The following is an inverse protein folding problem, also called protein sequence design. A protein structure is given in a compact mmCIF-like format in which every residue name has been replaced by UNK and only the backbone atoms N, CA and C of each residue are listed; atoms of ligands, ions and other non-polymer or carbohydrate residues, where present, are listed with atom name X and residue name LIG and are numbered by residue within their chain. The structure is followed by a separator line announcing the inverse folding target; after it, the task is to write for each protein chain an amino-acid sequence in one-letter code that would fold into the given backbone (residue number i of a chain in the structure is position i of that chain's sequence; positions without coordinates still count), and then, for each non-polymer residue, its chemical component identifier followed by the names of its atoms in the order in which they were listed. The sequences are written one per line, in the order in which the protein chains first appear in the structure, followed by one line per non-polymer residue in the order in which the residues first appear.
data_IF_633103812690
#
_entry.id   IF_633103812690
#
_cell.length_a   1.000
_cell.length_b   1.000
_cell.length_c   1.000
_cell.angle_alpha   90.00
_cell.angle_beta   90.00
_cell.angle_gamma   90.00
#
_symmetry.space_group_name_H-M   'P 1'
#
loop_
_entity.id
_entity.type
_entity.pdbx_description
1 polymer ?
#
# COMPACT_ATOMS: atom_id res chain seq x y z
N UNK A 1 23.57 13.95 71.71
CA UNK A 1 24.30 13.79 70.85
C UNK A 1 23.64 13.87 69.61
N UNK A 2 23.65 14.27 68.93
CA UNK A 2 22.76 14.39 67.28
C UNK A 2 23.50 13.48 66.29
N UNK A 3 22.76 12.44 66.13
CA UNK A 3 23.38 10.93 65.72
C UNK A 3 22.88 11.44 63.99
N UNK A 4 24.33 11.71 63.07
CA UNK A 4 24.35 11.82 62.12
C UNK A 4 23.88 10.74 61.36
N UNK A 5 23.07 10.61 60.63
CA UNK A 5 22.28 9.48 59.75
C UNK A 5 23.41 9.12 58.34
N UNK A 6 23.33 7.91 58.37
CA UNK A 6 24.20 7.65 57.07
C UNK A 6 23.90 8.56 55.41
N UNK A 7 22.58 8.60 55.29
CA UNK A 7 21.94 9.97 54.13
C UNK A 7 22.94 11.03 54.08
N UNK A 8 22.89 11.92 55.42
CA UNK A 8 23.23 12.68 55.79
C UNK A 8 25.10 12.34 55.11
N UNK A 9 25.28 11.53 55.94
CA UNK A 9 26.89 11.63 55.47
C UNK A 9 27.38 11.29 54.04
N UNK A 10 26.33 10.49 53.34
CA UNK A 10 26.33 10.48 51.44
C UNK A 10 26.00 11.86 50.75
N UNK A 11 25.29 12.63 51.74
CA UNK A 11 24.89 14.30 51.35
C UNK A 11 26.23 14.68 51.37
N UNK A 12 27.24 14.75 52.56
CA UNK A 12 27.94 15.87 53.06
C UNK A 12 29.77 14.92 52.33
N UNK A 13 29.69 13.87 51.49
CA UNK A 13 30.65 13.48 51.09
C UNK A 13 30.44 13.95 49.35
N UNK A 14 28.94 13.91 48.90
CA UNK A 14 28.61 14.79 47.33
C UNK A 14 29.21 16.29 47.13
N UNK A 15 28.22 17.18 48.51
CA UNK A 15 29.06 18.35 48.92
C UNK A 15 29.95 18.38 48.63
N UNK A 16 31.37 17.62 49.47
CA UNK A 16 32.83 18.17 49.65
C UNK A 16 33.54 17.81 47.84
N UNK A 17 33.12 16.81 47.70
CA UNK A 17 33.70 16.00 46.16
C UNK A 17 33.09 17.35 45.34
N UNK A 18 32.26 18.03 45.05
CA UNK A 18 31.96 19.58 44.16
C UNK A 18 32.49 20.30 44.89
N UNK A 19 32.64 20.95 46.13
CA UNK A 19 33.93 21.31 46.49
C UNK A 19 35.03 21.96 45.77
N UNK A 20 35.58 20.39 46.29
CA UNK A 20 37.17 20.34 45.84
C UNK A 20 37.25 20.36 44.40
N UNK A 21 36.03 19.69 43.74
CA UNK A 21 36.11 19.91 42.24
C UNK A 21 36.29 21.55 41.33
N UNK A 22 35.48 22.11 41.98
CA UNK A 22 35.34 24.02 41.81
C UNK A 22 36.86 24.76 42.45
N UNK A 23 37.26 24.20 43.39
CA UNK A 23 38.83 24.81 43.93
C UNK A 23 39.57 24.22 43.41
N UNK A 24 39.85 23.35 42.50
CA UNK A 24 40.57 22.45 41.21
C UNK A 24 40.20 23.19 40.26
N UNK A 25 39.43 23.51 39.86
CA UNK A 25 38.93 24.44 38.41
C UNK A 25 39.22 25.49 38.55
N UNK A 26 38.90 26.36 39.94
CA UNK A 26 39.33 27.58 40.29
C UNK A 26 40.96 27.93 40.10
N UNK A 27 41.75 26.46 40.81
CA UNK A 27 43.08 26.40 40.69
C UNK A 27 43.87 27.13 39.49
N UNK A 28 43.13 25.52 38.53
CA UNK A 28 43.07 25.47 37.03
C UNK A 28 43.20 26.22 35.72
N UNK A 29 42.21 27.49 36.11
CA UNK A 29 42.10 28.56 35.58
C UNK A 29 43.12 29.84 35.46
N UNK A 30 43.25 29.70 37.21
CA UNK A 30 44.27 30.83 37.31
C UNK A 30 45.67 30.85 36.62
N UNK A 31 46.36 29.15 36.16
CA UNK A 31 47.12 29.13 35.57
C UNK A 31 47.29 29.86 33.89
N UNK A 32 48.10 30.68 33.67
CA UNK A 32 47.87 31.32 32.60
C UNK A 32 48.75 30.71 31.72
N UNK A 33 48.11 29.98 30.24
CA UNK A 33 48.66 28.85 29.47
C UNK A 33 49.75 29.48 28.84
N UNK A 34 50.38 28.39 28.53
CA UNK A 34 51.92 28.92 28.01
C UNK A 34 51.92 28.93 26.49
N UNK A 35 52.77 30.01 26.11
CA UNK A 35 52.48 30.93 25.13
C UNK A 35 53.36 30.27 24.15
N UNK A 36 53.67 29.89 22.65
CA UNK A 36 54.92 29.84 21.77
C UNK A 36 55.64 31.25 21.88
N UNK A 37 57.11 31.15 21.65
CA UNK A 37 57.53 32.31 20.90
C UNK A 37 57.14 32.02 19.22
N UNK A 38 56.65 33.89 19.12
CA UNK A 38 55.78 34.08 17.84
C UNK A 38 56.78 33.92 16.80
N UNK A 39 58.09 33.64 16.40
CA UNK A 39 58.61 33.67 15.14
C UNK A 39 58.47 31.45 15.45
N UNK A 40 58.72 31.28 16.04
CA UNK A 40 58.14 29.45 15.86
C UNK A 40 56.74 29.43 15.52
N UNK A 41 55.59 30.44 16.30
CA UNK A 41 54.86 30.49 16.13
C UNK A 41 54.30 30.90 14.54
N UNK A 42 54.49 31.53 13.68
CA UNK A 42 54.66 32.05 12.13
C UNK A 42 55.29 31.31 11.34
N UNK A 43 56.45 30.24 11.90
CA UNK A 43 56.84 28.99 10.79
C UNK A 43 55.73 27.92 10.98
N UNK A 44 55.65 27.68 12.08
CA UNK A 44 54.17 26.52 12.04
C UNK A 44 53.02 26.64 11.28
N UNK A 45 52.86 28.13 11.48
CA UNK A 45 51.43 28.68 10.88
C UNK A 45 51.55 28.38 9.16
N UNK A 46 53.12 29.05 8.97
CA UNK A 46 53.31 28.36 7.46
C UNK A 46 53.38 27.15 6.86
N UNK A 47 54.01 26.81 7.56
CA UNK A 47 54.24 25.21 7.72
C UNK A 47 52.66 24.48 6.81
N UNK A 48 51.69 24.66 8.16
CA UNK A 48 50.42 23.82 7.77
C UNK A 48 49.27 24.24 6.93
N UNK A 49 49.94 26.07 6.91
CA UNK A 49 49.11 26.75 5.58
C UNK A 49 49.46 26.02 4.56
N UNK A 50 50.60 25.51 3.75
CA UNK A 50 50.97 24.72 2.90
C UNK A 50 50.23 23.20 2.95
N UNK A 51 50.11 22.54 4.08
CA UNK A 51 49.32 21.49 4.03
C UNK A 51 48.05 21.50 3.68
N UNK A 52 46.95 22.32 4.42
CA UNK A 52 45.57 22.96 4.44
C UNK A 52 45.74 23.12 2.80
N UNK A 53 46.53 23.71 2.30
CA UNK A 53 46.00 24.38 1.06
C UNK A 53 46.32 23.06 -0.16
N UNK A 54 46.41 21.59 0.32
CA UNK A 54 46.41 20.63 -0.61
C UNK A 54 45.67 19.72 -0.39
N UNK A 55 44.76 20.09 0.44
CA UNK A 55 43.01 19.59 1.35
C UNK A 55 41.85 19.61 0.06
N UNK A 56 41.85 18.49 -0.56
CA UNK A 56 40.47 17.61 -1.38
C UNK A 56 39.76 16.52 -0.65
N UNK A 57 38.80 17.16 -0.70
CA UNK A 57 38.02 18.55 -1.31
C UNK A 57 37.33 19.86 -1.01
N UNK A 58 37.94 19.54 0.37
CA UNK A 58 37.77 20.92 1.35
C UNK A 58 39.47 21.52 2.31
N UNK A 59 39.39 22.62 2.19
CA UNK A 59 40.77 22.94 2.83
C UNK A 59 40.75 22.68 4.24
N UNK A 60 40.20 22.16 4.90
CA UNK A 60 39.45 21.77 6.06
C UNK A 60 39.62 20.03 6.11
N UNK A 61 40.13 19.31 4.94
CA UNK A 61 40.47 18.00 5.10
C UNK A 61 41.21 17.70 5.77
N UNK A 62 42.46 18.28 5.90
CA UNK A 62 43.66 18.25 6.88
C UNK A 62 43.87 18.80 8.32
N UNK A 63 42.54 19.15 8.95
CA UNK A 63 42.39 20.25 9.58
C UNK A 63 42.69 19.01 11.21
N UNK A 64 42.27 18.10 11.24
CA UNK A 64 42.25 17.20 12.41
C UNK A 64 43.74 16.51 12.48
N UNK A 65 44.45 16.30 11.38
CA UNK A 65 45.50 15.66 11.49
C UNK A 65 46.78 16.92 11.67
N UNK A 66 46.45 17.58 11.44
CA UNK A 66 47.44 18.68 11.76
C UNK A 66 47.32 19.48 13.09
N UNK A 67 46.19 19.38 13.37
CA UNK A 67 46.16 19.55 15.34
C UNK A 67 46.85 18.67 15.92
N UNK A 68 46.54 17.19 15.64
CA UNK A 68 46.98 16.41 16.01
C UNK A 68 48.48 16.12 16.19
N UNK A 69 49.21 16.55 14.76
CA UNK A 69 50.64 16.34 14.60
C UNK A 69 51.26 17.90 15.74
N UNK A 70 51.04 19.13 15.53
CA UNK A 70 51.18 19.90 16.36
C UNK A 70 51.12 19.65 18.05
N UNK A 71 49.74 19.31 18.48
CA UNK A 71 49.72 19.11 20.07
C UNK A 71 50.75 17.48 19.94
N UNK A 72 50.65 16.86 19.18
CA UNK A 72 51.84 15.54 19.62
C UNK A 72 53.07 16.40 19.71
N UNK A 73 53.92 17.01 18.97
CA UNK A 73 54.92 17.92 18.80
C UNK A 73 55.46 18.40 20.53
N UNK A 74 54.26 19.35 20.26
CA UNK A 74 54.50 20.47 21.82
C UNK A 74 54.49 19.46 22.56
N UNK A 75 53.64 17.78 23.22
CA UNK A 75 53.50 16.90 24.13
C UNK A 75 54.93 16.41 24.36
N UNK A 76 55.65 16.46 22.96
CA UNK A 76 57.20 15.35 23.71
C UNK A 76 58.06 16.51 23.94
N UNK A 77 57.94 18.08 23.88
CA UNK A 77 58.37 18.98 23.85
C UNK A 77 57.98 19.23 25.75
N UNK A 78 57.39 18.47 26.56
CA UNK A 78 57.28 18.59 27.78
C UNK A 78 56.11 19.88 28.26
N UNK A 79 55.42 20.15 26.88
CA UNK A 79 53.99 21.22 27.35
C UNK A 79 52.87 19.91 27.94
N UNK A 80 51.91 20.74 28.84
CA UNK A 80 51.07 20.24 29.36
C UNK A 80 50.03 19.83 28.31
N UNK A 81 48.96 19.13 28.19
CA UNK A 81 47.96 18.71 27.46
C UNK A 81 47.34 19.63 27.17
N UNK A 82 46.35 20.41 28.10
CA UNK A 82 45.66 21.45 28.07
C UNK A 82 46.31 22.69 26.71
N UNK A 83 47.74 23.30 27.58
CA UNK A 83 48.29 23.95 26.52
C UNK A 83 48.94 23.87 25.45
N UNK A 84 49.03 22.56 25.30
CA UNK A 84 49.60 22.11 23.64
C UNK A 84 48.10 21.65 22.74
N UNK A 85 47.09 21.39 23.34
CA UNK A 85 46.09 21.13 22.73
C UNK A 85 45.59 22.49 22.22
N UNK A 86 45.15 23.82 23.12
CA UNK A 86 45.25 24.92 22.86
C UNK A 86 45.92 25.85 21.56
N UNK A 87 47.11 25.75 22.17
CA UNK A 87 48.22 26.40 20.94
C UNK A 87 47.82 25.63 19.81
N UNK A 88 47.60 24.14 19.65
CA UNK A 88 47.47 23.74 18.10
C UNK A 88 46.10 24.20 17.61
N UNK A 89 45.63 24.22 18.39
CA UNK A 89 43.93 25.23 17.83
C UNK A 89 44.34 26.67 17.24
N UNK A 90 44.71 27.08 18.21
CA UNK A 90 45.43 28.71 17.23
C UNK A 90 46.47 28.50 16.39
N UNK A 91 46.90 27.53 16.57
CA UNK A 91 47.90 27.58 14.89
C UNK A 91 47.77 27.04 13.98
N UNK A 92 46.52 26.38 13.91
CA UNK A 92 45.91 25.37 12.70
C UNK A 92 44.64 27.07 12.71
N UNK A 93 43.78 27.88 13.04
CA UNK A 93 42.93 28.57 12.76
C UNK A 93 43.83 29.28 12.47
N UNK A 94 44.91 30.21 12.79
CA UNK A 94 45.54 31.21 11.99
C UNK A 94 45.91 30.79 10.71
N UNK A 95 46.46 29.47 10.73
CA UNK A 95 46.96 29.25 8.88
C UNK A 95 45.77 28.53 8.62
N UNK A 96 44.37 28.39 8.60
CA UNK A 96 43.10 28.38 8.04
C UNK A 96 42.58 29.91 7.78
N UNK A 97 43.26 30.75 8.36
CA UNK A 97 43.45 32.38 8.35
C UNK A 97 43.87 32.79 6.94
N UNK A 98 45.19 32.56 7.36
CA UNK A 98 46.12 33.01 6.58
C UNK A 98 45.98 32.20 4.87
N UNK A 99 44.89 31.20 4.67
CA UNK A 99 44.62 30.57 3.48
C UNK A 99 43.45 31.20 2.51
N UNK A 100 42.48 32.05 3.73
CA UNK A 100 41.35 32.38 3.58
C UNK A 100 39.96 31.58 3.43
N UNK A 101 40.23 30.00 4.54
CA UNK A 101 39.41 29.45 4.68
C UNK A 101 38.21 30.08 5.61
N UNK A 102 36.76 29.91 5.19
CA UNK A 102 36.13 30.77 5.78
C UNK A 102 35.64 29.17 6.32
N UNK A 103 35.59 29.53 7.82
CA UNK A 103 34.46 28.07 8.49
C UNK A 103 32.86 28.07 8.09
N UNK A 104 32.48 27.12 7.62
CA UNK A 104 31.23 26.47 7.43
C UNK A 104 30.32 27.05 9.11
N UNK A 105 29.18 27.87 9.10
CA UNK A 105 28.42 27.94 10.05
C UNK A 105 28.21 26.58 10.86
N UNK A 106 28.08 26.67 11.79
CA UNK A 106 27.20 25.50 12.46
C UNK A 106 26.54 24.67 11.48
N UNK A 107 25.36 25.36 11.55
CA UNK A 107 24.17 25.19 10.55
C UNK A 107 24.69 24.43 9.35
N UNK A 108 25.65 25.09 8.38
CA UNK A 108 25.96 24.66 7.13
C UNK A 108 27.14 23.01 7.34
N UNK A 109 27.64 23.16 8.39
CA UNK A 109 28.47 21.54 8.48
C UNK A 109 27.87 20.75 9.46
N UNK A 110 26.09 21.00 9.27
CA UNK A 110 24.93 19.36 9.37
C UNK A 110 25.35 18.64 8.31
N UNK A 111 25.04 17.49 8.64
CA UNK A 111 24.45 17.06 7.10
C UNK A 111 23.20 17.04 6.50
N UNK A 112 22.24 17.41 7.30
CA UNK A 112 21.09 18.39 6.79
C UNK A 112 21.10 19.59 5.84
N UNK A 113 22.37 20.49 5.65
CA UNK A 113 22.79 21.60 5.03
C UNK A 113 23.12 20.97 3.87
N UNK A 114 23.35 19.84 3.75
CA UNK A 114 23.99 19.13 2.59
C UNK A 114 22.71 19.22 1.15
N UNK A 115 21.31 18.67 2.18
CA UNK A 115 20.49 18.31 1.81
C UNK A 115 19.77 19.50 0.95
N UNK A 116 19.99 20.83 1.44
CA UNK A 116 19.05 21.57 0.98
C UNK A 116 19.42 22.54 -0.45
N UNK A 117 20.50 22.40 -0.90
CA UNK A 117 20.84 23.08 -1.95
C UNK A 117 21.81 22.95 -3.30
N UNK A 118 22.71 21.30 -3.00
CA UNK A 118 23.61 21.22 -3.75
C UNK A 118 23.68 19.89 -3.82
N UNK A 119 23.34 18.66 -2.99
CA UNK A 119 23.23 17.19 -2.98
C UNK A 119 22.39 16.72 -3.73
N UNK A 120 21.58 16.96 -4.65
CA UNK A 120 20.80 16.79 -5.11
C UNK A 120 21.84 15.15 -6.35
N UNK A 121 22.56 16.15 -6.41
CA UNK A 121 23.27 14.87 -7.48
C UNK A 121 24.08 13.54 -6.22
N UNK A 122 23.95 13.33 -5.75
CA UNK A 122 24.70 11.89 -4.88
C UNK A 122 23.72 11.49 -3.46
N UNK A 123 23.67 10.05 -4.06
CA UNK A 123 22.99 9.05 -3.02
C UNK A 123 22.96 10.05 -1.63
N UNK A 124 21.91 9.91 -1.00
CA UNK A 124 21.77 9.50 0.63
C UNK A 124 21.89 8.69 1.08
N UNK A 125 22.40 7.96 0.71
CA UNK A 125 22.67 6.28 1.62
C UNK A 125 24.02 6.35 2.00
N UNK A 126 24.45 6.67 3.44
CA UNK A 126 25.69 7.31 4.04
C UNK A 126 26.58 6.46 3.50
N UNK A 127 26.54 5.37 3.26
CA UNK A 127 27.81 4.29 2.78
C UNK A 127 28.01 4.10 1.14
N UNK A 128 27.00 4.49 0.68
CA UNK A 128 26.90 4.43 -1.20
C UNK A 128 27.83 5.93 -1.79
N UNK A 129 27.20 6.77 -1.52
CA UNK A 129 28.01 8.47 -2.34
C UNK A 129 28.26 8.32 -3.49
N UNK A 130 27.45 7.71 -3.95
CA UNK A 130 27.47 7.70 -5.83
C UNK A 130 26.55 8.70 -6.00
N UNK A 131 26.93 8.76 -7.30
CA UNK A 131 26.48 10.12 -7.60
C UNK A 131 24.76 9.60 -8.10
N UNK A 132 24.11 10.01 -8.32
CA UNK A 132 22.28 9.57 -8.30
C UNK A 132 22.35 10.02 -10.15
N UNK A 133 22.14 8.55 -10.56
CA UNK A 133 21.74 8.97 -12.52
C UNK A 133 20.76 9.69 -12.41
N UNK A 134 21.09 10.53 -13.98
CA UNK A 134 20.31 11.91 -14.11
C UNK A 134 19.05 11.19 -14.91
N UNK A 135 18.92 10.17 -15.23
CA UNK A 135 17.92 9.24 -15.57
C UNK A 135 16.59 8.65 -14.69
N UNK A 136 17.26 8.87 -13.50
CA UNK A 136 15.86 8.50 -12.29
C UNK A 136 14.79 9.52 -11.82
N UNK A 137 15.47 11.01 -12.31
CA UNK A 137 14.67 11.93 -12.39
C UNK A 137 13.12 12.32 -11.20
N UNK A 138 12.14 11.92 -11.28
CA UNK A 138 11.79 12.52 -9.63
C UNK A 138 10.66 11.61 -9.92
N UNK A 139 9.96 11.33 -8.52
CA UNK A 139 9.18 10.38 -8.02
C UNK A 139 7.89 11.14 -7.52
N UNK A 140 7.12 11.08 -7.79
CA UNK A 140 5.49 11.93 -7.89
C UNK A 140 6.36 13.09 -7.60
N UNK A 141 6.57 13.86 -8.45
CA UNK A 141 7.32 15.35 -8.28
C UNK A 141 8.32 15.88 -7.30
N UNK A 142 8.87 14.58 -7.21
CA UNK A 142 10.29 14.89 -6.03
C UNK A 142 11.03 14.21 -6.68
N UNK A 143 12.43 15.18 -6.19
CA UNK A 143 14.11 14.45 -7.00
C UNK A 143 14.16 12.84 -6.09
N UNK A 144 14.37 12.15 -6.63
CA UNK A 144 14.78 11.02 -6.15
C UNK A 144 16.11 11.14 -5.28
N UNK A 145 16.32 10.77 -4.19
CA UNK A 145 17.45 10.88 -2.97
C UNK A 145 18.36 9.96 -3.11
N UNK A 146 18.11 8.36 -3.85
CA UNK A 146 18.90 7.49 -3.40
C UNK A 146 19.57 6.97 -5.59
N UNK A 147 20.81 6.39 -5.11
CA UNK A 147 21.24 5.72 -6.56
C UNK A 147 20.13 4.73 -6.90
N UNK A 148 19.59 4.06 -6.26
CA UNK A 148 19.22 2.61 -6.53
C UNK A 148 18.42 1.93 -5.47
N UNK A 149 17.09 1.36 -5.33
CA UNK A 149 16.34 1.13 -4.80
C UNK A 149 16.64 0.15 -3.34
N UNK A 150 18.04 -0.52 -3.69
CA UNK A 150 18.69 -1.18 -2.61
C UNK A 150 19.54 0.19 -1.75
N UNK A 151 19.36 0.96 -2.31
CA UNK A 151 20.40 1.95 -1.02
C UNK A 151 19.38 2.60 -0.66
N UNK A 152 17.77 2.68 -0.83
CA UNK A 152 16.67 3.22 -0.51
C UNK A 152 16.04 2.44 0.35
N UNK A 153 16.25 1.04 0.47
CA UNK A 153 15.89 -0.08 1.59
C UNK A 153 16.55 0.18 2.61
N UNK A 154 18.32 -0.08 2.55
CA UNK A 154 19.42 0.29 3.31
C UNK A 154 18.88 1.18 3.80
N UNK A 155 18.98 2.83 3.63
CA UNK A 155 19.05 3.47 4.12
C UNK A 155 17.63 3.77 4.96
N UNK A 156 16.90 3.23 4.69
CA UNK A 156 15.42 3.02 5.45
C UNK A 156 15.59 1.66 6.56
N UNK A 157 16.08 0.52 6.48
CA UNK A 157 16.60 0.20 7.43
C UNK A 157 17.97 0.51 8.29
N UNK A 158 18.89 1.47 8.35
CA UNK A 158 19.66 2.10 9.15
C UNK A 158 18.71 3.11 9.92
N UNK A 159 18.13 3.73 9.29
CA UNK A 159 17.09 4.19 10.04
C UNK A 159 16.13 3.75 11.06
N UNK A 160 15.98 2.70 10.73
CA UNK A 160 14.75 1.71 11.65
C UNK A 160 15.34 1.44 12.84
N UNK A 161 17.00 1.20 12.70
CA UNK A 161 17.95 0.44 13.56
C UNK A 161 18.44 1.60 14.45
N UNK A 162 18.48 3.53 13.77
CA UNK A 162 18.60 4.36 14.75
C UNK A 162 18.10 4.83 15.67
N UNK A 163 17.10 4.62 14.84
CA UNK A 163 15.50 4.93 16.01
C UNK A 163 15.06 4.34 17.12
N UNK A 164 16.07 2.95 17.25
CA UNK A 164 15.55 2.01 18.12
C UNK A 164 14.07 1.36 18.10
N UNK A 165 13.63 2.29 16.85
CA UNK A 165 12.42 1.21 16.47
C UNK A 165 12.13 -0.31 15.76
N UNK A 166 13.02 -0.90 16.64
CA UNK A 166 13.00 -2.41 16.65
C UNK A 166 11.51 -2.80 16.32
N UNK A 167 10.35 -2.74 15.65
CA UNK A 167 9.12 -2.49 15.83
C UNK A 167 9.10 -4.15 15.83
N UNK A 168 8.42 -4.70 16.86
CA UNK A 168 8.41 -6.10 17.06
C UNK A 168 7.90 -7.04 16.13
N UNK A 169 7.97 -8.01 15.67
CA UNK A 169 6.96 -8.96 14.71
C UNK A 169 5.80 -8.33 15.32
N UNK A 170 5.07 -8.51 16.51
CA UNK A 170 3.88 -8.24 16.93
C UNK A 170 3.39 -6.99 16.97
N UNK A 171 4.43 -5.87 17.02
CA UNK A 171 3.71 -4.51 16.96
C UNK A 171 3.87 -3.77 14.92
N UNK A 172 4.54 -4.99 14.47
CA UNK A 172 4.33 -5.06 12.87
C UNK A 172 2.73 -5.20 12.11
N UNK A 173 2.41 -6.63 12.90
CA UNK A 173 1.44 -7.36 12.42
C UNK A 173 0.41 -6.72 13.59
N UNK A 174 0.38 -5.79 14.60
CA UNK A 174 -0.75 -5.05 15.10
C UNK A 174 -1.03 -3.95 14.09
N UNK A 175 -0.06 -3.20 13.54
CA UNK A 175 0.06 -2.00 12.83
C UNK A 175 -0.79 -2.17 11.19
N UNK A 176 -0.37 -3.86 10.54
CA UNK A 176 -0.80 -3.73 9.61
C UNK A 176 -2.50 -4.44 9.23
N UNK A 177 -2.68 -4.83 10.76
CA UNK A 177 -4.07 -5.68 11.00
C UNK A 177 -4.76 -3.88 11.16
N UNK A 178 -4.45 -2.85 12.08
CA UNK A 178 -5.05 -1.92 12.31
C UNK A 178 -5.43 -1.03 11.10
N UNK A 179 -4.90 -0.97 10.08
CA UNK A 179 -4.63 -0.31 8.72
C UNK A 179 -5.36 -1.15 8.39
N UNK A 180 -5.37 -2.63 7.98
CA UNK A 180 -6.71 -2.91 6.88
C UNK A 180 -7.72 -2.93 7.70
N UNK A 181 -7.99 -2.90 9.12
CA UNK A 181 -8.97 -2.85 9.54
C UNK A 181 -9.77 -1.23 8.95
N UNK A 182 -8.85 -0.28 9.41
CA UNK A 182 -9.34 1.20 8.79
C UNK A 182 -9.71 1.27 7.36
N UNK A 183 -8.82 0.10 6.61
CA UNK A 183 -8.74 0.43 4.92
C UNK A 183 -10.37 -0.63 4.87
N UNK A 184 -10.50 -1.34 5.59
CA UNK A 184 -11.66 -2.35 5.56
C UNK A 184 -13.04 -0.96 6.17
N UNK A 185 -12.94 -0.21 6.76
CA UNK A 185 -14.13 0.51 7.61
C UNK A 185 -13.90 1.54 6.43
N UNK A 186 -13.42 2.12 5.68
CA UNK A 186 -13.65 3.15 4.78
C UNK A 186 -14.42 2.91 3.64
N UNK A 187 -13.23 1.52 3.23
CA UNK A 187 -14.13 0.76 1.77
C UNK A 187 -15.58 0.45 2.08
N UNK A 188 -16.08 -0.02 3.59
CA UNK A 188 -17.58 -0.88 3.81
C UNK A 188 -18.24 0.71 3.31
N UNK A 189 -19.66 -0.34 2.62
CA UNK A 189 -20.34 0.11 2.20
C UNK A 189 -21.95 -0.66 2.22
N UNK A 190 -22.87 0.27 2.33
CA UNK A 190 -24.36 -0.99 2.39
C UNK A 190 -24.64 -1.15 0.84
N UNK A 191 -25.00 -2.15 0.49
CA UNK A 191 -25.15 -2.98 -0.78
C UNK A 191 -26.78 -1.92 -0.81
N UNK A 192 -27.17 -1.26 -2.34
CA UNK A 192 -28.27 -0.64 -2.18
C UNK A 192 -29.49 -1.73 -2.68
N UNK A 193 -29.19 -2.80 -3.08
CA UNK A 193 -30.16 -4.08 -3.04
C UNK A 193 -30.48 -4.92 -1.93
N UNK A 194 -29.82 -5.18 -1.59
CA UNK A 194 -29.95 -6.03 -0.19
C UNK A 194 -29.08 -5.67 1.24
N UNK A 195 -29.04 -4.16 1.34
CA UNK A 195 -29.01 -3.97 2.92
C UNK A 195 -27.22 -4.32 3.61
N UNK A 196 -26.52 -5.43 2.82
CA UNK A 196 -25.43 -5.72 3.56
C UNK A 196 -24.19 -4.83 3.31
N UNK A 197 -23.85 -5.04 4.45
CA UNK A 197 -22.42 -4.31 4.13
C UNK A 197 -20.83 -5.24 3.63
N UNK A 198 -20.30 -4.34 2.79
CA UNK A 198 -19.26 -5.14 2.10
C UNK A 198 -18.22 -3.98 1.55
N UNK A 199 -16.59 -4.60 1.34
CA UNK A 199 -15.83 -3.72 1.17
C UNK A 199 -15.03 -4.19 -0.25
N UNK A 200 -15.23 -2.68 -0.82
CA UNK A 200 -14.65 -2.80 -2.26
C UNK A 200 -13.79 -1.79 -2.63
N UNK A 201 -12.65 -2.25 -3.47
CA UNK A 201 -11.44 -1.55 -3.76
C UNK A 201 -11.86 -0.27 -4.45
N UNK A 202 -12.80 -0.13 -5.52
CA UNK A 202 -13.55 0.89 -6.48
C UNK A 202 -14.66 1.21 -5.68
N UNK A 203 -14.22 2.74 -5.49
CA UNK A 203 -15.25 3.53 -5.33
C UNK A 203 -16.44 3.69 -6.30
N UNK A 204 -16.80 3.23 -7.24
CA UNK A 204 -17.71 3.72 -8.28
C UNK A 204 -18.86 2.30 -7.69
N UNK A 205 -18.76 1.29 -7.38
CA UNK A 205 -19.05 -0.32 -7.08
C UNK A 205 -20.33 0.17 -5.60
N UNK A 206 -21.18 0.17 -5.89
CA UNK A 206 -22.77 0.04 -5.25
C UNK A 206 -23.00 -1.60 -4.39
N UNK A 207 -22.70 -2.35 -5.48
CA UNK A 207 -23.55 -3.35 -4.68
C UNK A 207 -22.41 -4.75 -4.44
N UNK A 208 -22.65 -5.74 -3.48
CA UNK A 208 -21.81 -6.69 -3.09
C UNK A 208 -21.74 -7.46 -4.14
N UNK A 209 -22.08 -8.23 -4.93
CA UNK A 209 -22.42 -9.36 -6.08
C UNK A 209 -22.74 -8.46 -6.90
N UNK A 210 -22.39 -9.67 -8.16
CA UNK A 210 -23.05 -9.48 -9.77
C UNK A 210 -24.31 -9.74 -9.58
N UNK A 211 -25.15 -10.69 -9.17
CA UNK A 211 -26.55 -10.87 -8.33
C UNK A 211 -27.45 -9.50 -7.89
N UNK A 212 -26.83 -8.71 -7.05
CA UNK A 212 -27.70 -7.91 -6.48
C UNK A 212 -27.49 -6.49 -7.29
N UNK A 213 -26.28 -6.30 -8.43
CA UNK A 213 -26.31 -5.42 -9.72
C UNK A 213 -27.41 -5.59 -10.37
N UNK A 214 -27.54 -7.58 -10.58
CA UNK A 214 -28.45 -7.65 -11.83
C UNK A 214 -29.90 -7.23 -11.19
N UNK A 215 -30.14 -7.69 -10.15
CA UNK A 215 -31.42 -7.84 -9.80
C UNK A 215 -31.53 -6.03 -9.36
N UNK A 216 -31.22 -4.83 -9.24
CA UNK A 216 -30.96 -3.89 -8.93
C UNK A 216 -31.43 -3.14 -10.19
N UNK A 217 -30.92 -3.69 -11.55
CA UNK A 217 -31.29 -3.25 -12.88
C UNK A 217 -32.41 -4.23 -13.64
N UNK A 218 -33.08 -4.86 -12.93
CA UNK A 218 -34.43 -5.42 -13.20
C UNK A 218 -35.60 -4.63 -12.65
N UNK A 219 -36.09 -3.56 -13.48
CA UNK A 219 -37.22 -2.77 -13.42
C UNK A 219 -38.24 -3.57 -13.35
N UNK A 220 -38.54 -4.49 -12.55
CA UNK A 220 -39.54 -5.75 -12.73
C UNK A 220 -41.30 -4.63 -12.83
N UNK A 221 -41.93 -4.15 -13.53
CA UNK A 221 -43.39 -3.82 -14.01
C UNK A 221 -44.04 -5.33 -13.79
N UNK A 222 -44.81 -5.36 -12.91
CA UNK A 222 -45.65 -6.23 -12.28
C UNK A 222 -46.74 -6.12 -14.28
N UNK A 223 -47.05 -7.30 -14.03
CA UNK A 223 -47.90 -7.50 -15.71
C UNK A 223 -48.80 -9.02 -15.44
N UNK A 224 -50.01 -8.42 -15.96
CA UNK A 224 -51.10 -9.40 -16.03
C UNK A 224 -50.69 -10.65 -17.01
N UNK A 225 -50.85 -12.10 -16.87
CA UNK A 225 -50.56 -13.10 -17.70
C UNK A 225 -51.67 -12.99 -18.50
N UNK A 226 -51.97 -13.10 -20.08
CA UNK A 226 -52.62 -12.71 -20.85
C UNK A 226 -53.58 -14.06 -20.94
N UNK A 227 -53.11 -15.65 -20.48
CA UNK A 227 -53.95 -16.15 -20.28
C UNK A 227 -55.00 -16.66 -19.06
N UNK A 228 -54.15 -16.36 -18.26
CA UNK A 228 -55.18 -16.64 -16.83
C UNK A 228 -55.38 -15.51 -15.52
N UNK A 229 -55.03 -14.29 -16.23
CA UNK A 229 -54.92 -13.08 -15.95
C UNK A 229 -54.34 -12.91 -14.72
N UNK A 230 -53.23 -13.64 -13.81
CA UNK A 230 -52.88 -13.85 -12.38
C UNK A 230 -51.95 -12.69 -13.10
N UNK A 231 -51.26 -11.95 -11.77
CA UNK A 231 -50.56 -10.98 -12.04
C UNK A 231 -48.82 -11.50 -11.56
N UNK A 232 -48.16 -10.87 -12.68
CA UNK A 232 -46.70 -11.60 -12.38
C UNK A 232 -45.89 -11.17 -12.80
N UNK A 233 -44.47 -10.77 -12.53
CA UNK A 233 -43.01 -10.45 -12.66
C UNK A 233 -42.26 -11.32 -13.82
N UNK A 234 -42.32 -10.39 -15.16
CA UNK A 234 -41.61 -11.09 -15.88
C UNK A 234 -40.23 -11.09 -16.46
N UNK A 235 -39.45 -11.94 -16.31
CA UNK A 235 -37.79 -12.39 -16.61
C UNK A 235 -37.18 -11.24 -17.21
N UNK A 236 -37.61 -11.22 -18.31
CA UNK A 236 -37.04 -9.90 -19.50
C UNK A 236 -37.42 -9.25 -19.58
N UNK A 237 -37.28 -7.61 -19.04
CA UNK A 237 -37.79 -5.96 -19.25
C UNK A 237 -36.96 -5.39 -20.37
N UNK A 238 -36.26 -6.07 -21.04
CA UNK A 238 -35.14 -5.18 -21.77
C UNK A 238 -35.76 -6.25 -23.22
N UNK A 239 -36.19 -5.68 -24.02
CA UNK A 239 -36.16 -6.00 -25.97
C UNK A 239 -37.18 -6.83 -25.85
N UNK A 240 -36.79 -7.42 -27.48
CA UNK A 240 -37.68 -7.98 -28.08
C UNK A 240 -38.24 -9.40 -27.64
N UNK A 241 -39.13 -8.96 -26.78
CA UNK A 241 -39.83 -10.55 -26.08
C UNK A 241 -39.57 -10.22 -24.61
N UNK A 242 -40.82 -9.55 -24.20
CA UNK A 242 -41.41 -9.26 -23.16
C UNK A 242 -41.87 -10.38 -22.75
N UNK A 243 -42.43 -11.17 -21.83
CA UNK A 243 -43.24 -12.12 -21.56
C UNK A 243 -44.10 -11.69 -21.30
N UNK A 244 -45.13 -12.56 -21.83
CA UNK A 244 -46.94 -12.18 -21.74
C UNK A 244 -48.00 -13.14 -20.91
N UNK A 245 -46.59 -13.98 -20.46
CA UNK A 245 -47.72 -15.06 -19.68
C UNK A 245 -46.88 -15.53 -18.70
N UNK A 246 -47.42 -15.90 -17.51
CA UNK A 246 -47.06 -15.84 -15.95
C UNK A 246 -46.19 -17.46 -15.86
N UNK A 247 -46.38 -18.41 -16.87
CA UNK A 247 -45.70 -20.26 -17.14
C UNK A 247 -45.33 -20.55 -18.41
N UNK A 248 -44.87 -21.28 -18.24
CA UNK A 248 -44.61 -22.03 -19.40
C UNK A 248 -45.90 -22.63 -20.58
N UNK A 249 -46.65 -22.95 -19.29
CA UNK A 249 -47.75 -24.20 -19.39
C UNK A 249 -48.87 -22.84 -20.12
N UNK A 250 -48.93 -21.37 -19.52
CA UNK A 250 -49.48 -20.26 -20.21
C UNK A 250 -49.51 -20.04 -21.81
N UNK A 251 -47.86 -19.85 -21.83
CA UNK A 251 -47.68 -19.61 -22.90
C UNK A 251 -47.92 -20.65 -23.86
N UNK A 252 -47.88 -22.03 -23.73
CA UNK A 252 -47.82 -23.07 -24.42
C UNK A 252 -49.54 -23.35 -24.55
N UNK A 253 -50.56 -23.08 -24.20
CA UNK A 253 -51.73 -22.99 -24.25
C UNK A 253 -52.04 -21.90 -25.35
N UNK A 254 -52.09 -20.88 -25.54
CA UNK A 254 -52.09 -19.64 -25.97
C UNK A 254 -50.99 -19.92 -27.45
N UNK A 255 -50.33 -20.33 -27.19
CA UNK A 255 -49.32 -20.86 -28.87
C UNK A 255 -50.25 -22.32 -29.33
N UNK A 256 -50.68 -23.08 -28.92
CA UNK A 256 -51.51 -23.77 -29.29
C UNK A 256 -52.68 -22.91 -30.12
N UNK A 257 -53.55 -23.12 -29.55
CA UNK A 257 -54.70 -21.91 -30.24
C UNK A 257 -54.87 -20.92 -31.30
N UNK A 258 -53.21 -20.48 -31.41
CA UNK A 258 -53.11 -19.08 -32.60
C UNK A 258 -52.29 -19.92 -33.82
N UNK A 259 -52.15 -21.47 -33.71
CA UNK A 259 -51.82 -21.80 -34.68
C UNK A 259 -52.92 -22.69 -36.07
N UNK A 260 -52.48 -22.64 -36.81
CA UNK A 260 -53.65 -22.98 -37.97
C UNK A 260 -53.71 -24.60 -37.87
N UNK A 261 -54.86 -25.25 -37.63
CA UNK A 261 -55.09 -26.12 -37.66
C UNK A 261 -54.81 -26.88 -39.17
N UNK A 262 -53.53 -28.05 -38.95
CA UNK A 262 -53.57 -28.56 -40.09
C UNK A 262 -54.17 -29.88 -39.80
N UNK A 263 -54.51 -30.99 -41.16
CA UNK A 263 -54.66 -32.43 -41.83
C UNK A 263 -53.44 -33.04 -42.00
N UNK A 264 -53.77 -34.42 -41.69
CA UNK A 264 -52.68 -35.16 -41.71
C UNK A 264 -52.78 -35.89 -42.94
N UNK A 265 -52.37 -35.58 -44.15
CA UNK A 265 -52.62 -36.40 -45.24
C UNK A 265 -52.52 -38.02 -45.17
N UNK A 266 -52.21 -39.12 -44.00
CA UNK A 266 -51.85 -39.90 -44.03
C UNK A 266 -53.37 -40.52 -43.06
N UNK A 267 -53.23 -39.63 -42.01
CA UNK A 267 -54.27 -40.45 -41.36
C UNK A 267 -55.48 -39.79 -40.91
N UNK A 268 -55.41 -38.41 -41.54
CA UNK A 268 -57.01 -37.06 -41.54
C UNK A 268 -57.08 -36.79 -40.32
N UNK A 269 -56.31 -37.17 -39.04
CA UNK A 269 -56.60 -36.68 -37.30
C UNK A 269 -55.93 -34.95 -37.85
N UNK A 270 -56.63 -34.19 -37.40
CA UNK A 270 -56.25 -32.48 -37.26
C UNK A 270 -54.99 -32.79 -35.85
N UNK A 271 -54.12 -31.99 -36.25
CA UNK A 271 -53.30 -31.81 -35.30
C UNK A 271 -52.46 -30.11 -35.42
N UNK A 272 -51.70 -29.41 -34.61
CA UNK A 272 -51.40 -28.37 -34.43
C UNK A 272 -49.57 -28.07 -34.94
N UNK A 273 -48.41 -27.82 -35.74
CA UNK A 273 -47.86 -28.10 -35.66
C UNK A 273 -46.53 -27.68 -34.42
N UNK A 274 -45.81 -27.82 -34.23
CA UNK A 274 -44.49 -27.03 -32.80
C UNK A 274 -44.27 -25.55 -33.41
N UNK A 275 -43.97 -25.16 -34.25
CA UNK A 275 -43.97 -24.15 -34.70
C UNK A 275 -44.79 -23.19 -36.09
N UNK A 276 -44.99 -21.99 -35.87
CA UNK A 276 -45.62 -21.60 -37.24
C UNK A 276 -45.14 -21.78 -38.39
N UNK A 277 -44.20 -21.53 -38.82
CA UNK A 277 -43.75 -21.92 -39.53
C UNK A 277 -43.52 -23.34 -40.65
N UNK A 278 -43.80 -24.23 -39.46
CA UNK A 278 -44.00 -25.32 -40.31
C UNK A 278 -44.37 -26.13 -41.27
N UNK A 279 -44.26 -25.98 -42.50
CA UNK A 279 -45.32 -26.68 -43.22
C UNK A 279 -45.41 -28.22 -43.44
N UNK A 280 -45.83 -28.73 -42.74
CA UNK A 280 -45.56 -30.46 -42.20
C UNK A 280 -46.74 -30.74 -42.65
N UNK A 281 -47.03 -32.10 -43.27
CA UNK A 281 -48.55 -32.20 -44.15
C UNK A 281 -48.68 -34.02 -42.98
N UNK A 282 -48.38 -33.80 -42.09
CA UNK A 282 -48.02 -35.23 -41.16
C UNK A 282 -47.86 -34.91 -39.81
N UNK A 283 -48.82 -35.15 -39.12
CA UNK A 283 -48.97 -35.20 -37.60
C UNK A 283 -47.75 -35.96 -36.82
N UNK A 284 -47.26 -37.08 -37.12
CA UNK A 284 -46.26 -37.38 -36.43
C UNK A 284 -45.16 -38.40 -37.46
N UNK A 285 -43.37 -38.58 -37.16
CA UNK A 285 -43.33 -39.05 -37.63
C UNK A 285 -43.40 -40.43 -38.33
N UNK A 286 -44.69 -41.38 -37.72
CA UNK A 286 -45.11 -42.44 -37.96
C UNK A 286 -45.44 -42.45 -39.16
N UNK A 287 -46.82 -41.18 -39.02
CA UNK A 287 -47.50 -40.82 -40.25
C UNK A 287 -46.90 -40.07 -41.65
N UNK A 288 -45.39 -40.13 -41.64
CA UNK A 288 -44.61 -39.57 -42.32
C UNK A 288 -44.18 -40.64 -43.38
N UNK A 289 -44.43 -40.98 -44.76
CA UNK A 289 -43.77 -41.57 -45.29
C UNK A 289 -42.46 -41.24 -45.30
N UNK A 290 -41.86 -40.51 -45.89
CA UNK A 290 -40.30 -40.12 -45.68
C UNK A 290 -39.64 -40.24 -44.23
N UNK A 291 -40.50 -39.93 -43.54
CA UNK A 291 -39.28 -40.94 -42.26
C UNK A 291 -38.41 -42.13 -42.14
N UNK A 292 -37.20 -41.66 -41.77
CA UNK A 292 -36.36 -42.91 -41.97
C UNK A 292 -36.62 -43.46 -40.80
N UNK A 293 -36.27 -44.82 -41.28
CA UNK A 293 -36.59 -46.40 -40.70
C UNK A 293 -36.86 -45.96 -39.19
N UNK A 294 -35.09 -45.33 -38.77
CA UNK A 294 -35.44 -45.51 -37.00
C UNK A 294 -36.27 -44.34 -36.81
N UNK A 295 -36.97 -43.67 -37.49
CA UNK A 295 -38.00 -43.02 -36.45
C UNK A 295 -39.03 -43.40 -36.50
N UNK A 296 -39.14 -44.74 -37.43
CA UNK A 296 -40.81 -45.19 -37.51
C UNK A 296 -41.24 -46.12 -36.34
N UNK A 297 -40.32 -46.01 -35.70
CA UNK A 297 -39.49 -47.64 -34.51
C UNK A 297 -40.10 -46.85 -33.34
N UNK A 298 -40.62 -45.77 -32.54
CA UNK A 298 -40.35 -45.15 -31.54
C UNK A 298 -41.68 -45.11 -31.15
N UNK A 299 -42.91 -45.26 -31.42
CA UNK A 299 -44.30 -44.82 -31.42
C UNK A 299 -44.95 -45.76 -31.85
N UNK A 300 -46.10 -46.28 -30.95
CA UNK A 300 -47.23 -47.05 -31.53
C UNK A 300 -48.34 -46.18 -30.80
N UNK A 301 -49.21 -45.51 -32.22
CA UNK A 301 -50.46 -44.67 -31.98
C UNK A 301 -51.58 -45.69 -31.26
N UNK A 302 -51.57 -45.65 -29.96
CA UNK A 302 -52.68 -45.72 -29.03
C UNK A 302 -54.09 -45.24 -29.34
N UNK A 303 -54.56 -46.37 -29.77
CA UNK A 303 -55.65 -45.38 -30.44
C UNK A 303 -56.40 -45.13 -29.12
N UNK A 304 -56.85 -44.08 -29.26
CA UNK A 304 -58.02 -43.52 -28.25
C UNK A 304 -59.57 -44.01 -28.74
N UNK A 305 -59.55 -45.37 -27.52
CA UNK A 305 -60.79 -45.86 -27.84
C UNK A 305 -60.81 -47.22 -26.32
N UNK A 306 -60.59 -46.22 -25.32
CA UNK A 306 -61.42 -46.76 -23.94
C UNK A 306 -61.70 -45.56 -23.26
N UNK A 307 -62.65 -45.63 -23.09
CA UNK A 307 -63.81 -45.44 -21.94
C UNK A 307 -63.34 -45.75 -20.46
N UNK A 308 -62.57 -45.21 -20.16
CA UNK A 308 -62.56 -45.86 -18.61
C UNK A 308 -64.13 -45.18 -17.68
N UNK A 309 -64.64 -45.97 -16.91
CA UNK A 309 -66.03 -45.97 -16.19
C UNK A 309 -65.76 -45.21 -15.03
N UNK A 310 -66.52 -44.30 -14.63
CA UNK A 310 -66.47 -43.28 -13.37
C UNK A 310 -66.54 -44.52 -12.42
N UNK A 311 -65.79 -44.46 -11.59
CA UNK A 311 -65.68 -44.96 -10.37
C UNK A 311 -65.77 -43.58 -9.43
N UNK A 312 -67.24 -43.85 -8.69
CA UNK A 312 -67.18 -43.29 -7.72
C UNK A 312 -65.95 -43.18 -6.09
N UNK A 313 -66.42 -41.82 -5.63
CA UNK A 313 -66.37 -41.78 -4.40
C UNK A 313 -65.59 -42.77 -3.21
N UNK A 314 -64.88 -41.46 -2.63
CA UNK A 314 -64.30 -41.90 -1.11
C UNK A 314 -63.96 -40.87 -0.53
N UNK A 315 -65.01 -40.48 0.56
CA UNK A 315 -65.12 -39.42 1.51
C UNK A 315 -64.34 -40.34 2.14
N UNK A 316 -63.39 -38.88 2.99
CA UNK A 316 -63.21 -38.75 4.47
C UNK A 316 -62.25 -39.57 5.61
N UNK A 317 -61.50 -39.07 5.85
CA UNK A 317 -60.69 -38.69 6.91
C UNK A 317 -59.68 -37.81 7.51
N UNK A 318 -60.24 -36.88 8.46
CA UNK A 318 -59.63 -36.63 8.84
C UNK A 318 -58.09 -36.20 9.47
#
# INVERSE_FOLDING_TARGET
MLQITPETRRRLRIATAWDDFRERQKKASKTKPRKLNRIRFDELVSDIAGILKQGEPTRFAFEGACRNGVRSSLCLEGWRWPDADHTAVEVVAAALAQIGAVRPTWWQGQPEFADTDTSKGFCAFRRCGKPIPIDRGERNGKAVKYCCDSCASMAAAELRRKEHRRMSIADYLAFSAARSAETERLRSRNCEQCGSFFATRDERRNYCSRSCFADSRRKWQERECLHCGAVFKPKNTGGKGVSRYCSRECAGTMRIKSRPALQCLTCSTIFYPPYPSDKRSYCSPVCNPFATKAAKAAFLCEQTSQTLPLASEREGAK
#
